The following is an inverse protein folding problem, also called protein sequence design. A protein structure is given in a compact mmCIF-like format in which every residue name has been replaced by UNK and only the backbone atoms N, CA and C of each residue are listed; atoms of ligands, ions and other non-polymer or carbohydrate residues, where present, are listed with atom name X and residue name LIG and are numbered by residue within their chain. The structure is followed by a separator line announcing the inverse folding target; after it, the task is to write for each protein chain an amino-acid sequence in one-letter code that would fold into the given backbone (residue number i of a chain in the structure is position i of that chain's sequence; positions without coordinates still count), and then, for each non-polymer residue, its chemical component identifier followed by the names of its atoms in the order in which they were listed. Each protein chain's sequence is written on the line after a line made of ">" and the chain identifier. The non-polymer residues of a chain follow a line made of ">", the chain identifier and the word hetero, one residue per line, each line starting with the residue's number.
data_IF_113917294815
#
_entry.id   IF_113917294815
#
_cell.length_a   1.000
_cell.length_b   1.000
_cell.length_c   1.000
_cell.angle_alpha   90.00
_cell.angle_beta   90.00
_cell.angle_gamma   90.00
#
_symmetry.space_group_name_H-M   'P 1'
#
loop_
_entity.id
_entity.type
_entity.pdbx_description
1 polymer ?
#
# COMPACT_ATOMS: atom_id res chain seq x y z
N UNK A 1 6.92 -14.49 -1.89
CA UNK A 1 5.57 -13.99 -0.60
C UNK A 1 5.80 -12.41 -0.89
N UNK A 2 4.93 -12.22 -1.21
CA UNK A 2 4.34 -10.19 -1.69
C UNK A 2 3.51 -10.48 -0.85
N UNK A 3 4.13 -9.55 0.59
CA UNK A 3 2.99 -9.46 1.73
C UNK A 3 2.07 -8.95 1.41
N UNK A 4 1.10 -8.94 1.76
CA UNK A 4 -0.55 -8.42 1.93
C UNK A 4 -1.41 -7.80 2.72
N UNK A 5 -0.15 -7.12 3.03
CA UNK A 5 -0.25 -6.44 4.67
C UNK A 5 -1.48 -5.11 4.47
N UNK A 6 -1.61 -4.49 3.18
CA UNK A 6 -2.68 -3.58 2.71
C UNK A 6 -3.56 -3.99 2.47
N UNK A 7 -4.00 -5.05 1.59
CA UNK A 7 -5.00 -5.49 1.35
C UNK A 7 -5.59 -6.42 2.37
N UNK A 8 -5.05 -7.13 3.46
CA UNK A 8 -5.59 -7.63 4.33
C UNK A 8 -6.24 -6.62 5.19
N UNK A 9 -5.40 -5.41 6.01
CA UNK A 9 -6.17 -4.32 6.73
C UNK A 9 -7.36 -3.51 6.18
N UNK A 10 -7.33 -3.39 4.61
CA UNK A 10 -8.20 -2.95 4.22
C UNK A 10 -9.78 -3.51 4.07
N UNK A 11 -9.23 -5.01 4.25
CA UNK A 11 -10.47 -5.81 4.06
C UNK A 11 -11.47 -6.29 5.61
N UNK A 12 -10.46 -5.66 6.45
CA UNK A 12 -10.94 -5.74 8.00
C UNK A 12 -10.99 -4.69 8.56
N UNK A 13 -10.73 -3.43 7.97
CA UNK A 13 -10.93 -1.83 8.61
C UNK A 13 -12.09 -1.88 7.32
N UNK A 14 -12.50 -2.18 6.49
CA UNK A 14 -13.67 -1.75 5.78
C UNK A 14 -13.89 -3.05 5.13
N UNK A 15 -15.21 -4.05 5.19
CA UNK A 15 -15.37 -4.99 5.14
C UNK A 15 -16.27 -4.69 3.79
N UNK A 16 -17.20 -3.82 3.86
CA UNK A 16 -17.60 -3.33 2.60
C UNK A 16 -16.89 -2.91 0.98
N UNK A 17 -15.58 -2.80 1.48
CA UNK A 17 -14.57 -2.74 0.54
C UNK A 17 -14.31 -3.55 -0.08
N UNK A 18 -13.74 -4.88 0.31
CA UNK A 18 -13.14 -6.30 0.20
C UNK A 18 -13.46 -7.09 -0.62
N UNK A 19 -14.93 -6.92 -0.99
CA UNK A 19 -15.02 -7.35 -2.65
C UNK A 19 -15.01 -6.86 -3.82
N UNK A 20 -15.19 -5.41 -3.34
CA UNK A 20 -14.55 -4.56 -4.08
C UNK A 20 -12.52 -4.70 -4.53
N UNK A 21 -12.44 -4.43 -3.67
CA UNK A 21 -10.74 -4.96 -3.78
C UNK A 21 -10.41 -6.27 -4.10
N UNK A 22 -11.24 -7.09 -3.89
CA UNK A 22 -10.72 -8.30 -4.80
C UNK A 22 -11.13 -8.52 -6.21
N UNK A 23 -12.54 -7.58 -6.24
CA UNK A 23 -12.49 -7.41 -7.62
C UNK A 23 -11.59 -6.63 -8.69
N UNK A 24 -10.70 -5.53 -7.80
CA UNK A 24 -10.15 -5.10 -8.67
C UNK A 24 -8.74 -5.36 -8.36
N UNK A 25 -8.25 -6.35 -7.55
CA UNK A 25 -6.82 -7.38 -7.80
C UNK A 25 -7.13 -8.09 -8.79
N UNK A 26 -8.04 -8.55 -9.52
CA UNK A 26 -8.49 -9.40 -10.08
C UNK A 26 -8.82 -8.94 -11.93
N UNK A 27 -8.94 -7.84 -11.65
CA UNK A 27 -9.38 -7.65 -12.76
C UNK A 27 -8.46 -5.81 -13.45
N UNK A 28 -8.22 -5.47 -12.28
CA UNK A 28 -7.55 -4.17 -12.34
C UNK A 28 -5.76 -4.46 -12.38
N UNK A 29 -4.84 -4.18 -13.14
CA UNK A 29 -3.26 -4.64 -13.11
C UNK A 29 -2.89 -3.44 -12.57
N UNK A 30 -3.42 -2.29 -12.75
CA UNK A 30 -2.65 -0.77 -12.49
C UNK A 30 -2.24 -0.89 -10.35
N UNK A 31 -4.21 -1.68 -10.29
CA UNK A 31 -4.65 -1.68 -8.99
C UNK A 31 -3.88 -2.63 -7.90
N UNK A 32 -3.41 -3.52 -8.33
CA UNK A 32 -2.47 -4.71 -8.20
C UNK A 32 -0.38 -4.05 -8.22
N UNK A 33 -0.17 -3.18 -9.02
CA UNK A 33 0.84 -2.60 -9.17
C UNK A 33 1.23 -1.50 -7.40
N UNK A 34 -0.19 -0.55 -7.62
CA UNK A 34 -0.19 -0.09 -6.76
C UNK A 34 0.25 -0.32 -5.08
N UNK A 35 -0.70 -1.65 -5.01
CA UNK A 35 -1.22 -2.49 -3.93
C UNK A 35 0.78 -2.40 -3.45
N UNK A 36 1.47 -3.30 -4.47
CA UNK A 36 2.53 -4.00 -4.47
C UNK A 36 3.80 -2.72 -3.86
N UNK A 37 3.79 -1.62 -5.32
CA UNK A 37 4.31 -0.40 -4.49
C UNK A 37 3.91 0.14 -2.87
N UNK A 38 2.83 0.09 -2.81
CA UNK A 38 2.47 0.63 -1.53
C UNK A 38 3.28 -0.57 -0.19
N UNK A 39 3.58 -2.07 -0.80
CA UNK A 39 3.87 -3.08 0.65
C UNK A 39 4.66 -2.83 0.56
N UNK A 40 5.94 -2.72 -0.74
CA UNK A 40 7.30 -2.24 -0.92
C UNK A 40 7.76 -1.34 0.00
N UNK A 41 7.45 0.31 0.02
CA UNK A 41 7.51 1.25 0.34
C UNK A 41 7.34 0.98 2.36
N UNK A 42 6.33 0.32 2.35
CA UNK A 42 5.52 0.10 3.63
C UNK A 42 6.57 -0.81 4.63
N UNK A 43 7.25 -1.74 3.54
CA UNK A 43 8.66 -2.68 4.34
C UNK A 43 9.91 -1.87 3.96
N UNK A 44 10.19 -0.78 2.85
CA UNK A 44 11.13 -0.48 3.25
C UNK A 44 11.74 0.70 4.03
N UNK A 45 10.49 1.16 4.78
CA UNK A 45 9.84 2.20 5.67
C UNK A 45 10.38 1.39 7.02
N UNK A 46 9.43 0.10 7.31
CA UNK A 46 9.61 -0.70 8.68
C UNK A 46 11.43 -0.96 8.56
N UNK A 47 11.77 -1.59 7.55
CA UNK A 47 13.45 -1.92 7.48
C UNK A 47 14.68 -0.38 7.99
N UNK A 48 14.18 0.41 7.39
CA UNK A 48 14.37 1.72 7.81
C UNK A 48 14.53 1.82 9.56
N UNK A 49 13.33 2.20 9.59
CA UNK A 49 13.03 2.61 10.81
C UNK A 49 13.48 1.36 12.45
N UNK A 50 13.93 0.22 11.85
CA UNK A 50 14.79 -1.22 12.21
C UNK A 50 16.36 -0.73 12.05
N UNK A 51 16.34 0.33 11.42
CA UNK A 51 18.24 0.25 11.46
C UNK A 51 18.57 -0.21 10.59
N UNK A 52 18.13 -1.04 9.79
CA UNK A 52 18.55 -1.82 8.82
C UNK A 52 19.38 -0.98 7.64
N UNK A 53 18.67 0.03 7.52
CA UNK A 53 19.24 0.73 5.90
C UNK A 53 18.95 2.09 6.81
N UNK A 54 20.28 2.72 6.64
CA UNK A 54 20.67 4.59 7.06
C UNK A 54 20.15 4.95 5.83
N UNK A 55 18.88 5.60 5.85
CA UNK A 55 18.51 6.30 4.56
C UNK A 55 18.57 7.90 5.61
N UNK A 56 18.92 8.34 4.35
CA UNK A 56 18.87 10.17 4.99
C UNK A 56 16.87 10.51 5.80
N UNK A 57 16.85 10.64 6.32
CA UNK A 57 15.79 11.89 6.88
C UNK A 57 14.72 11.78 6.01
N UNK A 58 15.42 13.01 5.00
CA UNK A 58 14.52 13.75 3.28
C UNK A 58 14.22 11.99 2.71
N UNK A 59 14.74 11.55 2.58
CA UNK A 59 14.57 9.99 1.98
C UNK A 59 13.03 9.21 2.78
N UNK A 60 13.72 8.95 3.95
CA UNK A 60 12.33 8.83 4.38
C UNK A 60 11.37 9.15 4.89
N UNK A 61 10.85 10.74 5.08
CA UNK A 61 10.16 11.76 4.48
C UNK A 61 9.21 11.35 3.34
N UNK A 62 10.39 11.20 1.81
CA UNK A 62 9.39 11.14 0.90
C UNK A 62 8.81 9.94 0.58
N UNK A 63 9.22 8.63 1.42
CA UNK A 63 8.69 7.90 1.10
C UNK A 63 7.37 7.29 2.18
N UNK A 64 7.62 7.85 3.06
CA UNK A 64 6.06 8.27 3.48
C UNK A 64 5.16 9.13 3.33
N UNK A 65 5.46 10.31 2.72
CA UNK A 65 4.71 10.64 1.29
C UNK A 65 4.02 9.94 0.37
N UNK A 66 4.80 9.27 -0.06
CA UNK A 66 4.62 8.34 -1.29
C UNK A 66 3.39 6.75 -0.54
N UNK A 67 3.62 6.67 0.10
CA UNK A 67 3.35 5.87 0.84
C UNK A 67 1.59 6.07 1.23
N UNK A 68 0.99 7.37 1.86
CA UNK A 68 0.04 8.01 1.95
C UNK A 68 -0.71 7.99 0.54
N UNK A 69 0.08 8.66 -0.71
CA UNK A 69 -0.36 9.07 -1.87
C UNK A 69 -0.68 7.77 -2.42
N UNK A 70 -0.32 6.40 -2.54
CA UNK A 70 -0.41 5.18 -3.08
C UNK A 70 -1.87 4.89 -2.12
N UNK A 71 -2.22 4.79 -0.93
CA UNK A 71 -2.88 4.41 -0.07
C UNK A 71 -4.19 5.34 -0.24
N UNK A 72 -4.17 6.74 -0.49
CA UNK A 72 -5.23 7.32 -0.92
C UNK A 72 -5.64 7.12 -2.61
N UNK A 73 -4.69 6.71 -3.26
CA UNK A 73 -5.08 6.03 -4.70
C UNK A 73 -5.83 5.05 -4.54
N UNK A 74 -5.53 4.14 -3.92
CA UNK A 74 -5.87 3.08 -3.69
C UNK A 74 -7.28 2.88 -3.24
N UNK A 75 -7.15 4.06 -2.02
CA UNK A 75 -8.80 3.82 -1.32
C UNK A 75 -10.00 4.89 -2.68
N UNK A 76 -9.28 5.84 -2.94
CA UNK A 76 -10.18 6.02 -4.07
C UNK A 76 -10.25 5.18 -5.78
N UNK A 77 -9.64 4.50 -5.95
CA UNK A 77 -9.93 3.26 -7.15
C UNK A 77 -11.18 1.86 -5.92
N UNK A 78 -10.81 1.89 -4.86
CA UNK A 78 -11.54 1.11 -4.29
C UNK A 78 -13.44 1.79 -3.64
N UNK A 79 -13.42 2.95 -3.65
CA UNK A 79 -14.71 3.86 -3.67
C UNK A 79 -14.94 4.21 -4.66
N UNK A 80 -14.55 4.23 -5.93
CA UNK A 80 -14.98 4.93 -7.29
C UNK A 80 -15.48 3.91 -8.37
N UNK A 81 -15.37 2.38 -8.04
CA UNK A 81 -15.84 0.78 -8.51
C UNK A 81 -16.94 0.85 -7.60
#
# INVERSE_FOLDING_TARGET
>A
MHSTLLSHALTIEFPELAEKVKSLKESNAHFVKLLDEHDALDKQITQDEMGVKAISDDALHALKQQRAHLKDELYRMATAA
#
